data_IF_432451733715
#
_entry.id   IF_432451733715
#
_cell.length_a   1.000
_cell.length_b   1.000
_cell.length_c   1.000
_cell.angle_alpha   90.00
_cell.angle_beta   90.00
_cell.angle_gamma   90.00
#
_symmetry.space_group_name_H-M   'P 1'
#
loop_
_entity.id
_entity.type
_entity.pdbx_description
1 polymer ?
#
# COMPACT_ATOMS: atom_id res chain seq x y z
N UNK A 1 -14.05 -16.23 -0.87
CA UNK A 1 -14.39 -17.20 0.01
C UNK A 1 -14.36 -16.36 1.52
N UNK A 2 -15.66 -15.99 1.50
CA UNK A 2 -15.87 -15.02 2.93
C UNK A 2 -15.78 -15.76 4.44
N UNK A 3 -14.80 -15.40 5.22
CA UNK A 3 -14.31 -15.91 6.40
C UNK A 3 -14.85 -14.86 7.76
N UNK A 4 -15.58 -15.23 8.89
CA UNK A 4 -15.69 -14.46 10.00
C UNK A 4 -15.18 -15.19 10.93
N UNK A 5 -15.31 -14.17 12.14
CA UNK A 5 -14.57 -14.98 13.54
C UNK A 5 -15.36 -14.12 14.59
N UNK A 6 -16.00 -14.60 15.89
CA UNK A 6 -16.75 -14.22 16.30
C UNK A 6 -16.03 -13.78 18.00
N UNK A 7 -14.59 -12.98 17.72
CA UNK A 7 -13.70 -12.36 19.07
C UNK A 7 -12.53 -11.42 18.47
N UNK A 8 -13.31 -11.54 16.71
CA UNK A 8 -11.23 -11.04 16.47
C UNK A 8 -12.18 -9.71 15.15
N UNK A 9 -11.76 -8.73 14.81
CA UNK A 9 -11.94 -7.80 14.06
C UNK A 9 -11.25 -8.14 12.84
N UNK A 10 -10.83 -8.74 12.62
CA UNK A 10 -10.04 -9.21 11.41
C UNK A 10 -10.89 -9.58 10.27
N UNK A 11 -11.46 -10.38 10.49
CA UNK A 11 -12.60 -10.95 9.42
C UNK A 11 -13.83 -9.66 9.17
N UNK A 12 -14.69 -10.21 8.14
CA UNK A 12 -16.07 -8.90 8.18
C UNK A 12 -16.79 -9.84 9.40
N UNK A 13 -17.76 -9.13 9.72
CA UNK A 13 -18.27 -9.33 10.60
C UNK A 13 -19.17 -10.30 10.01
N UNK A 14 -19.76 -10.82 11.17
CA UNK A 14 -21.02 -12.00 10.65
C UNK A 14 -21.93 -11.82 9.85
N UNK A 15 -22.60 -10.23 9.88
CA UNK A 15 -23.43 -9.94 8.90
C UNK A 15 -22.82 -9.80 7.59
N UNK A 16 -21.61 -9.19 7.33
CA UNK A 16 -20.68 -9.16 6.13
C UNK A 16 -20.33 -10.04 5.58
N UNK A 17 -20.14 -11.51 6.09
CA UNK A 17 -19.36 -12.63 5.68
C UNK A 17 -21.34 -13.27 4.91
N UNK A 18 -22.24 -13.14 6.05
CA UNK A 18 -23.34 -13.72 5.60
C UNK A 18 -23.77 -12.78 3.98
N UNK A 19 -24.13 -11.04 4.08
CA UNK A 19 -23.70 -10.58 3.22
C UNK A 19 -23.30 -10.81 1.43
N UNK A 20 -21.65 -10.90 1.97
CA UNK A 20 -20.96 -11.61 0.87
C UNK A 20 -21.14 -12.80 0.24
N UNK A 21 -22.16 -14.01 0.84
CA UNK A 21 -22.36 -15.33 0.68
C UNK A 21 -23.58 -14.65 -0.34
N UNK A 22 -24.37 -13.99 0.03
CA UNK A 22 -25.74 -13.35 -0.87
C UNK A 22 -25.20 -13.02 -1.90
N UNK A 23 -24.03 -12.44 -2.00
CA UNK A 23 -23.15 -11.60 -3.22
C UNK A 23 -22.56 -12.21 -4.47
N UNK A 24 -22.64 -13.31 -3.69
CA UNK A 24 -21.42 -14.83 -3.80
C UNK A 24 -22.06 -16.27 -4.35
N UNK A 25 -22.37 -16.50 -5.30
CA UNK A 25 -23.69 -17.37 -4.40
C UNK A 25 -23.18 -19.09 -4.48
N UNK A 26 -21.46 -18.63 -5.19
CA UNK A 26 -20.77 -20.16 -5.34
C UNK A 26 -19.58 -20.06 -3.97
N UNK A 27 -20.04 -19.05 -2.76
CA UNK A 27 -18.82 -18.94 -1.92
C UNK A 27 -19.35 -20.14 -0.70
N UNK A 28 -18.03 -20.34 -0.18
CA UNK A 28 -18.13 -20.91 1.09
C UNK A 28 -17.84 -20.14 2.46
N UNK A 29 -18.61 -20.21 3.37
CA UNK A 29 -18.33 -19.10 4.37
C UNK A 29 -17.40 -20.29 5.48
N UNK A 30 -16.18 -19.85 6.37
CA UNK A 30 -15.28 -20.84 7.15
C UNK A 30 -15.75 -19.75 8.31
N UNK A 31 -15.91 -20.30 9.43
CA UNK A 31 -16.16 -19.43 10.80
C UNK A 31 -14.80 -19.96 11.87
N UNK A 32 -14.23 -19.37 12.06
CA UNK A 32 -13.35 -19.55 13.60
C UNK A 32 -13.54 -18.85 14.48
N UNK A 33 -13.99 -20.31 15.44
CA UNK A 33 -14.23 -19.95 16.73
C UNK A 33 -12.66 -19.77 17.66
N UNK A 34 -13.11 -18.79 18.49
CA UNK A 34 -11.44 -18.29 19.41
C UNK A 34 -10.78 -18.41 18.91
N UNK A 35 -10.12 -17.67 18.01
CA UNK A 35 -8.97 -17.57 17.48
C UNK A 35 -8.88 -15.97 17.44
N UNK A 36 -8.36 -15.43 18.93
CA UNK A 36 -7.83 -14.40 19.11
C UNK A 36 -6.38 -13.97 19.66
N UNK A 37 -5.18 -13.21 19.50
CA UNK A 37 -4.17 -12.88 19.38
C UNK A 37 -4.08 -11.50 20.04
N UNK A 38 -2.89 -11.97 21.73
CA UNK A 38 -2.44 -10.41 22.06
C UNK A 38 -1.05 -10.08 21.39
N UNK A 39 -0.92 -8.83 22.09
CA UNK A 39 0.21 -8.01 22.87
C UNK A 39 1.46 -8.84 22.67
N UNK A 40 2.61 -7.65 21.55
CA UNK A 40 3.77 -7.87 21.88
C UNK A 40 3.74 -6.08 20.69
N UNK A 41 4.59 -4.57 21.66
CA UNK A 41 6.27 -4.65 22.52
C UNK A 41 5.47 -2.92 22.35
N UNK A 42 5.36 -2.69 23.43
CA UNK A 42 4.93 -1.26 24.15
C UNK A 42 6.90 -0.87 24.57
N UNK A 43 7.87 -1.42 24.53
CA UNK A 43 9.28 -1.10 24.36
C UNK A 43 9.70 -0.13 23.56
N UNK A 44 9.01 0.04 22.29
CA UNK A 44 9.42 1.12 21.33
C UNK A 44 9.34 2.22 20.48
N UNK A 45 7.69 2.29 21.78
CA UNK A 45 7.47 3.87 21.50
C UNK A 45 8.39 4.65 22.88
N UNK A 46 8.69 4.19 23.79
CA UNK A 46 9.22 4.98 24.72
C UNK A 46 10.79 5.49 23.98
N UNK A 47 11.18 4.78 23.51
CA UNK A 47 12.57 5.36 22.96
C UNK A 47 12.37 6.77 21.89
N UNK A 48 11.09 6.31 21.50
CA UNK A 48 11.12 7.47 20.10
C UNK A 48 10.06 8.94 20.48
N UNK A 49 9.55 8.62 21.46
CA UNK A 49 9.28 10.09 22.55
C UNK A 49 10.35 10.34 23.28
N UNK A 50 11.08 9.65 24.15
CA UNK A 50 11.88 10.36 24.73
C UNK A 50 12.93 11.25 24.12
N UNK A 51 13.28 10.60 22.99
CA UNK A 51 14.57 11.17 22.41
C UNK A 51 14.26 12.20 20.89
N UNK A 52 12.88 13.06 20.60
CA UNK A 52 12.42 14.45 20.33
C UNK A 52 12.49 15.80 20.92
N UNK A 53 12.72 15.57 22.38
CA UNK A 53 13.67 16.88 22.39
C UNK A 53 15.05 16.65 22.52
N UNK A 54 15.61 17.64 22.01
CA UNK A 54 17.32 17.92 21.90
C UNK A 54 18.17 16.51 21.24
N UNK A 55 18.38 17.01 20.24
CA UNK A 55 19.41 17.40 19.29
C UNK A 55 19.41 18.62 18.83
N UNK A 56 19.77 19.82 19.40
CA UNK A 56 20.47 20.45 18.64
C UNK A 56 21.98 19.89 18.39
N UNK A 57 22.41 19.77 17.90
CA UNK A 57 24.33 20.17 17.05
C UNK A 57 24.34 21.78 17.39
N UNK A 58 24.53 21.97 18.42
CA UNK A 58 25.42 23.49 18.49
C UNK A 58 26.37 23.21 20.14
N UNK A 59 27.01 22.79 19.51
CA UNK A 59 28.87 23.63 20.32
C UNK A 59 30.14 23.03 19.66
N UNK A 60 30.89 24.08 19.31
CA UNK A 60 31.84 24.53 19.41
C UNK A 60 32.64 23.84 17.86
N UNK A 61 33.30 25.05 17.21
CA UNK A 61 34.01 26.50 17.57
C UNK A 61 34.43 26.94 16.23
N UNK A 62 34.04 28.38 16.40
CA UNK A 62 34.60 28.99 15.48
C UNK A 62 35.82 29.63 15.81
N UNK A 63 36.71 28.79 14.78
CA UNK A 63 38.33 29.31 14.49
C UNK A 63 38.67 29.31 13.71
N UNK A 64 39.71 29.94 12.44
CA UNK A 64 40.46 29.97 11.45
C UNK A 64 40.25 28.74 10.27
N UNK A 65 39.62 29.53 9.46
CA UNK A 65 39.96 29.87 7.75
C UNK A 65 40.40 28.71 7.01
N UNK A 66 39.76 26.95 6.95
CA UNK A 66 39.92 26.87 5.56
C UNK A 66 39.14 25.64 5.37
N UNK A 67 38.05 26.06 5.01
CA UNK A 67 37.32 25.27 3.98
C UNK A 67 37.44 24.22 2.98
N UNK A 68 37.72 22.71 3.43
CA UNK A 68 38.49 21.57 2.78
C UNK A 68 37.40 20.12 3.29
N UNK A 69 36.94 19.86 2.06
CA UNK A 69 36.43 18.52 1.78
C UNK A 69 34.99 17.96 2.42
N UNK A 70 34.36 18.17 2.15
CA UNK A 70 33.28 16.92 1.46
C UNK A 70 33.16 16.58 -0.33
N UNK A 71 33.75 15.96 -0.17
CA UNK A 71 33.92 15.68 -1.66
C UNK A 71 32.98 14.62 -1.85
N UNK A 72 31.99 15.04 -3.07
CA UNK A 72 31.06 14.37 -3.78
C UNK A 72 30.41 12.98 -3.68
N UNK A 73 29.43 12.34 -3.87
CA UNK A 73 28.69 11.49 -4.39
C UNK A 73 28.60 12.46 -5.93
N UNK A 74 29.19 12.27 -6.97
CA UNK A 74 28.25 12.74 -8.61
C UNK A 74 26.83 12.73 -8.48
N UNK A 75 25.69 13.08 -8.13
CA UNK A 75 24.53 12.97 -8.05
C UNK A 75 24.34 13.63 -9.43
N UNK A 76 24.22 12.38 -10.27
CA UNK A 76 24.02 12.28 -11.66
C UNK A 76 22.04 12.54 -11.28
N UNK A 77 21.52 13.42 -12.39
CA UNK A 77 20.54 13.73 -12.45
C UNK A 77 20.43 13.02 -13.30
N UNK A 78 19.06 11.60 -12.83
CA UNK A 78 18.52 10.54 -13.33
C UNK A 78 17.21 11.51 -13.75
N UNK A 79 17.75 11.97 -15.25
CA UNK A 79 16.65 12.69 -15.79
C UNK A 79 16.10 12.23 -16.35
N UNK A 80 15.75 10.28 -16.72
CA UNK A 80 14.72 9.36 -16.51
C UNK A 80 13.44 9.29 -15.54
N UNK A 81 14.09 9.29 -14.36
CA UNK A 81 13.34 9.10 -13.47
C UNK A 81 12.40 10.64 -12.69
N UNK A 82 13.36 11.67 -13.08
CA UNK A 82 12.44 13.06 -13.11
C UNK A 82 11.32 13.43 -13.50
N UNK A 83 11.69 13.08 -15.47
CA UNK A 83 10.52 12.61 -16.60
C UNK A 83 9.40 12.06 -16.13
N UNK A 84 10.09 10.49 -15.78
CA UNK A 84 8.86 9.84 -15.31
C UNK A 84 7.90 10.64 -13.68
N UNK A 85 8.85 10.88 -13.07
CA UNK A 85 7.99 11.27 -11.54
C UNK A 85 7.12 12.32 -11.57
N UNK A 86 7.81 13.35 -12.50
CA UNK A 86 6.45 14.75 -12.91
C UNK A 86 5.90 14.41 -14.02
N UNK A 87 5.70 13.11 -14.32
CA UNK A 87 4.34 12.86 -15.28
C UNK A 87 4.35 13.13 -16.38
N UNK A 88 5.94 13.63 -17.15
CA UNK A 88 6.13 14.12 -18.31
C UNK A 88 5.84 13.50 -19.52
N UNK A 89 6.38 11.79 -19.43
CA UNK A 89 6.57 10.64 -20.05
C UNK A 89 5.10 10.43 -20.45
N UNK A 90 5.41 10.51 -21.92
CA UNK A 90 3.50 10.27 -22.45
C UNK A 90 4.21 9.45 -23.78
N UNK A 91 3.43 8.64 -24.55
CA UNK A 91 3.96 7.68 -25.84
C UNK A 91 2.99 8.43 -26.90
N UNK A 92 1.73 8.83 -26.67
CA UNK A 92 0.44 9.76 -27.45
C UNK A 92 0.48 11.29 -26.84
N UNK A 93 -0.54 12.01 -27.47
CA UNK A 93 -0.99 13.23 -26.74
C UNK A 93 -1.44 13.05 -25.93
N UNK A 94 -1.64 12.19 -25.24
CA UNK A 94 -2.94 12.22 -23.86
C UNK A 94 -1.79 11.06 -23.09
N UNK A 95 -1.90 11.55 -21.86
CA UNK A 95 -1.26 10.73 -20.95
C UNK A 95 -1.58 9.52 -20.73
N UNK A 96 -1.18 8.11 -20.78
CA UNK A 96 -1.99 6.90 -20.22
C UNK A 96 -1.40 6.53 -18.89
N UNK A 97 -1.75 6.17 -18.12
CA UNK A 97 -1.16 5.55 -16.75
C UNK A 97 -0.72 4.20 -16.82
N UNK A 98 -1.53 3.52 -17.92
CA UNK A 98 -1.42 2.03 -17.78
C UNK A 98 -0.44 1.53 -19.08
N UNK A 99 -0.92 2.38 -20.37
CA UNK A 99 0.45 2.17 -21.48
C UNK A 99 1.99 2.87 -21.68
N UNK A 100 1.66 4.04 -21.35
CA UNK A 100 2.93 4.93 -20.52
C UNK A 100 3.67 4.35 -19.46
N UNK A 101 3.72 3.76 -18.68
CA UNK A 101 4.30 3.34 -17.40
C UNK A 101 5.36 2.56 -17.91
N UNK A 102 6.41 2.57 -17.17
CA UNK A 102 7.95 2.54 -16.90
C UNK A 102 8.14 1.50 -16.01
N UNK A 103 8.30 0.38 -15.79
CA UNK A 103 9.02 0.23 -14.58
C UNK A 103 10.03 0.92 -14.39
N UNK A 104 9.81 0.25 -12.39
CA UNK A 104 10.96 0.95 -12.24
C UNK A 104 12.74 0.31 -12.29
N UNK A 105 13.93 1.63 -11.85
CA UNK A 105 15.08 0.94 -12.05
C UNK A 105 14.76 0.43 -10.34
N UNK A 106 16.60 -0.61 -10.24
CA UNK A 106 16.52 -0.62 -8.97
C UNK A 106 16.76 0.79 -7.81
N UNK A 107 17.59 1.68 -8.46
CA UNK A 107 17.63 2.88 -8.07
C UNK A 107 16.65 3.16 -7.51
N UNK A 108 15.20 3.34 -8.32
CA UNK A 108 13.87 3.83 -7.95
C UNK A 108 13.54 3.32 -7.17
N UNK A 109 13.29 2.01 -7.11
CA UNK A 109 12.98 1.15 -6.06
C UNK A 109 13.39 0.93 -4.94
N UNK A 110 14.66 1.59 -4.79
CA UNK A 110 15.56 1.29 -3.33
C UNK A 110 15.08 2.79 -3.12
N UNK A 111 14.93 3.93 -3.31
CA UNK A 111 14.58 5.11 -3.13
C UNK A 111 12.99 4.97 -2.55
N UNK A 112 11.91 4.41 -3.42
CA UNK A 112 10.85 4.14 -2.70
C UNK A 112 10.93 3.38 -1.59
N UNK A 113 11.69 2.03 -1.24
CA UNK A 113 11.76 1.08 -0.26
C UNK A 113 12.42 1.82 1.13
N UNK A 114 12.80 3.15 0.80
CA UNK A 114 13.75 3.40 1.97
C UNK A 114 12.79 4.63 2.80
N UNK A 115 11.68 5.05 1.98
CA UNK A 115 10.67 5.88 2.65
C UNK A 115 10.08 5.10 3.64
N UNK A 116 9.33 4.17 3.23
CA UNK A 116 8.49 3.18 4.20
C UNK A 116 9.78 1.77 5.16
N UNK A 117 11.12 2.06 4.60
CA UNK A 117 11.61 1.33 5.51
C UNK A 117 11.76 1.52 6.97
N UNK A 118 11.32 2.41 7.63
CA UNK A 118 11.08 2.60 9.23
C UNK A 118 9.31 1.97 9.85
N UNK A 119 8.87 1.41 8.97
CA UNK A 119 7.51 1.05 9.05
C UNK A 119 8.11 -0.69 9.02
N UNK A 120 9.01 -1.06 8.02
CA UNK A 120 9.55 -2.34 7.99
C UNK A 120 10.17 -2.88 9.40
N UNK A 121 11.12 -1.82 10.04
CA UNK A 121 11.71 -1.54 11.25
C UNK A 121 11.32 -1.89 12.35
N UNK A 122 10.04 -1.05 12.35
CA UNK A 122 8.78 -1.02 13.51
C UNK A 122 7.95 -1.83 14.00
N UNK A 123 7.70 -2.53 12.64
CA UNK A 123 6.27 -3.59 13.05
C UNK A 123 7.10 -4.56 12.33
N UNK A 124 7.98 -5.11 11.55
CA UNK A 124 9.02 -6.09 11.35
C UNK A 124 7.31 -7.11 10.82
N UNK A 125 7.24 -6.95 9.52
CA UNK A 125 5.33 -7.43 9.10
C UNK A 125 5.93 -8.31 8.52
N UNK A 126 4.94 -9.55 9.20
CA UNK A 126 4.89 -10.94 8.48
C UNK A 126 4.00 -11.15 7.55
N UNK A 127 4.25 -11.25 6.35
CA UNK A 127 3.72 -12.24 5.08
C UNK A 127 2.66 -13.39 5.26
N UNK A 128 1.68 -13.55 5.52
CA UNK A 128 0.93 -14.67 5.20
C UNK A 128 0.14 -15.49 3.69
N UNK A 129 0.34 -16.27 3.43
CA UNK A 129 -0.88 -16.47 2.63
C UNK A 129 -0.97 -17.42 2.44
N UNK A 130 -2.28 -17.97 1.62
CA UNK A 130 -3.19 -19.30 2.17
C UNK A 130 -2.95 -20.12 0.59
N UNK A 131 -2.52 -21.57 0.80
CA UNK A 131 -2.36 -22.30 -0.18
C UNK A 131 -3.59 -22.95 -1.18
N UNK A 132 -3.80 -23.31 -2.07
CA UNK A 132 -4.42 -24.27 -2.94
C UNK A 132 -5.78 -25.16 -1.95
N UNK A 133 -4.59 -26.03 -1.10
CA UNK A 133 -5.70 -26.68 -0.06
C UNK A 133 -5.85 -26.11 1.19
N UNK A 134 -5.53 -24.86 1.37
CA UNK A 134 -6.15 -24.38 2.04
C UNK A 134 -5.04 -23.68 3.64
N UNK A 135 -4.47 -24.61 3.32
CA UNK A 135 -3.27 -24.15 4.23
C UNK A 135 -2.54 -23.00 4.16
N UNK A 136 -2.63 -22.32 5.33
CA UNK A 136 -1.56 -20.83 5.88
C UNK A 136 -0.58 -21.16 6.28
N UNK A 137 0.87 -20.61 5.38
CA UNK A 137 1.95 -20.45 5.13
C UNK A 137 2.51 -19.14 5.10
N UNK A 138 3.62 -19.01 6.02
CA UNK A 138 4.41 -17.90 5.96
C UNK A 138 5.29 -17.79 4.66
N UNK A 139 5.34 -16.65 4.30
CA UNK A 139 4.88 -15.54 3.04
C UNK A 139 3.85 -15.42 1.79
N UNK A 140 4.71 -15.28 0.84
CA UNK A 140 3.41 -15.45 -0.61
C UNK A 140 3.27 -16.26 -1.43
N UNK A 141 3.55 -17.52 -0.58
CA UNK A 141 3.48 -19.05 -2.04
C UNK A 141 2.61 -19.21 -2.20
N UNK A 142 1.25 -18.87 -1.30
CA UNK A 142 -0.20 -19.26 -1.95
C UNK A 142 -0.60 -17.94 -2.86
N UNK A 143 -0.16 -16.92 -3.02
CA UNK A 143 -0.60 -15.72 -3.87
C UNK A 143 -0.13 -16.81 -6.01
N UNK A 144 -1.28 -16.45 -6.21
CA UNK A 144 -0.55 -16.69 -7.64
C UNK A 144 -0.08 -15.79 -8.34
N UNK A 145 1.16 -16.54 -9.38
CA UNK A 145 2.06 -15.86 -9.98
C UNK A 145 2.06 -15.16 -11.10
N UNK A 146 1.12 -15.59 -12.01
CA UNK A 146 0.41 -14.85 -13.12
C UNK A 146 -1.13 -14.09 -12.50
N UNK A 147 -1.53 -13.17 -13.58
CA UNK A 147 -2.85 -12.24 -13.36
C UNK A 147 -3.27 -12.48 -14.69
N UNK A 148 -4.65 -11.53 -15.02
CA UNK A 148 -4.59 -10.70 -13.80
C UNK A 148 -5.41 -10.93 -12.43
N UNK A 149 -4.73 -9.91 -11.16
CA UNK A 149 -5.22 -10.66 -10.22
C UNK A 149 -5.76 -8.87 -9.80
N UNK A 150 -6.77 -9.30 -8.19
CA UNK A 150 -7.08 -8.28 -7.50
C UNK A 150 -7.08 -8.34 -6.43
N UNK A 151 -6.28 -7.86 -5.63
CA UNK A 151 -5.83 -7.74 -4.53
C UNK A 151 -7.14 -6.76 -3.53
N UNK A 152 -7.89 -6.85 -2.73
CA UNK A 152 -8.68 -6.51 -2.42
C UNK A 152 -8.60 -6.82 -0.77
N UNK A 153 -8.56 -5.28 -0.15
CA UNK A 153 -8.26 -5.22 1.38
C UNK A 153 -8.78 -4.06 1.96
N UNK A 154 -8.75 -3.72 3.10
CA UNK A 154 -9.11 -2.19 3.51
C UNK A 154 -7.71 -1.42 3.65
N UNK A 155 -8.20 -0.17 3.28
CA UNK A 155 -7.07 0.93 3.34
C UNK A 155 -6.71 1.26 4.84
N UNK A 156 -5.00 1.00 5.28
CA UNK A 156 -4.55 1.90 6.73
C UNK A 156 -4.44 2.90 6.84
N UNK A 157 -4.66 3.71 7.65
CA UNK A 157 -4.40 4.75 8.21
C UNK A 157 -3.29 5.76 7.57
N UNK A 158 -3.67 6.62 6.68
CA UNK A 158 -1.88 6.94 5.91
C UNK A 158 -1.37 5.80 5.17
N UNK A 159 -1.67 5.00 4.70
CA UNK A 159 -1.52 4.15 3.59
C UNK A 159 -0.12 3.45 3.62
N UNK A 160 0.62 2.77 5.20
CA UNK A 160 1.49 2.46 5.94
C UNK A 160 1.59 0.91 5.17
N UNK A 161 0.47 0.40 5.38
CA UNK A 161 1.13 -0.87 4.84
C UNK A 161 1.34 -1.35 3.60
N UNK A 162 1.17 -0.23 2.72
CA UNK A 162 1.68 0.04 0.88
C UNK A 162 3.30 0.09 1.16
N UNK A 163 4.06 0.10 1.82
CA UNK A 163 5.30 0.08 1.85
C UNK A 163 5.51 -1.51 1.93
N UNK A 164 5.50 -2.47 2.75
CA UNK A 164 5.73 -3.72 3.09
C UNK A 164 5.08 -4.24 2.00
N UNK A 165 4.12 -4.66 1.46
CA UNK A 165 3.07 -5.04 0.66
C UNK A 165 3.97 -4.87 -0.57
N UNK A 166 3.87 -3.29 -1.23
CA UNK A 166 4.54 -3.28 -2.18
C UNK A 166 6.31 -4.22 -2.65
N UNK A 167 6.87 -3.55 -1.28
CA UNK A 167 8.46 -4.27 -1.26
C UNK A 167 8.54 -5.66 -1.38
N UNK A 168 7.26 -6.48 -0.03
CA UNK A 168 7.81 -7.77 -0.47
C UNK A 168 6.90 -8.14 -1.73
N UNK A 169 5.78 -8.00 -2.54
CA UNK A 169 5.79 -8.66 -3.60
C UNK A 169 6.54 -8.35 -4.72
N UNK A 170 7.28 -7.23 -5.27
CA UNK A 170 8.36 -6.88 -5.83
C UNK A 170 9.31 -8.28 -5.54
N UNK A 171 9.75 -7.79 -4.58
CA UNK A 171 11.20 -9.09 -3.89
C UNK A 171 11.15 -9.95 -3.86
N UNK A 172 10.03 -10.75 -3.26
CA UNK A 172 10.20 -12.24 -2.99
C UNK A 172 9.27 -12.80 -3.90
N UNK A 173 8.01 -12.30 -4.59
CA UNK A 173 7.06 -12.95 -5.68
C UNK A 173 7.20 -12.61 -7.23
N UNK A 174 8.29 -11.24 -7.45
CA UNK A 174 8.71 -10.24 -8.90
C UNK A 174 7.25 -10.50 -9.54
N UNK A 175 5.69 -10.04 -8.35
CA UNK A 175 4.65 -9.12 -8.55
C UNK A 175 4.95 -7.62 -8.56
N UNK A 176 4.38 -7.07 -9.68
CA UNK A 176 4.60 -5.13 -9.26
C UNK A 176 2.92 -5.07 -8.85
N UNK A 177 2.63 -5.26 -7.90
CA UNK A 177 1.45 -4.77 -7.61
C UNK A 177 1.08 -2.77 -8.17
N UNK A 178 0.05 -2.90 -8.76
CA UNK A 178 -0.56 -1.56 -9.72
C UNK A 178 -1.70 -1.01 -8.87
N UNK A 179 -1.31 -0.02 -7.88
CA UNK A 179 -1.81 0.75 -6.32
C UNK A 179 -3.05 1.41 -7.78
N UNK A 180 -4.58 1.69 -7.18
CA UNK A 180 -5.60 2.56 -7.74
C UNK A 180 -5.89 3.55 -6.49
N UNK A 181 -5.60 4.97 -7.05
CA UNK A 181 -5.46 5.67 -5.73
C UNK A 181 -6.52 7.41 -6.48
N UNK A 182 -6.77 7.99 -5.49
CA UNK A 182 -7.61 9.23 -6.06
C UNK A 182 -7.22 10.33 -6.89
N UNK A 183 -7.84 10.37 -7.62
CA UNK A 183 -6.96 11.47 -8.76
C UNK A 183 -6.40 12.83 -8.36
N UNK A 184 -6.55 13.18 -6.83
CA UNK A 184 -6.33 14.36 -6.60
C UNK A 184 -4.30 13.81 -6.49
N UNK A 185 -4.34 12.98 -6.57
CA UNK A 185 -2.61 12.44 -6.02
C UNK A 185 -1.95 11.95 -7.68
N UNK A 186 -2.60 12.74 -8.24
CA UNK A 186 -2.11 12.69 -10.04
C UNK A 186 -2.20 13.89 -10.63
N UNK A 187 -3.18 14.84 -10.61
CA UNK A 187 -3.29 16.22 -10.86
C UNK A 187 -2.22 17.48 -9.96
N UNK A 188 -1.10 18.01 -11.74
CA UNK A 188 -0.69 18.88 -11.42
C UNK A 188 -0.86 20.26 -10.06
N UNK A 189 -2.42 20.25 -10.69
CA UNK A 189 -3.01 22.06 -9.61
C UNK A 189 -2.88 21.18 -8.38
N UNK A 190 -3.40 20.42 -8.03
CA UNK A 190 -3.51 19.92 -7.08
C UNK A 190 -1.51 19.85 -5.93
N UNK A 191 -1.41 19.40 -6.94
CA UNK A 191 0.27 18.95 -6.48
C UNK A 191 0.86 20.31 -6.34
N UNK A 192 0.70 21.91 -6.98
CA UNK A 192 0.87 22.99 -6.69
C UNK A 192 0.41 23.30 -5.09
N UNK A 193 -0.33 22.74 -4.40
CA UNK A 193 -1.57 23.48 -3.32
C UNK A 193 -0.43 22.68 -2.42
N UNK A 194 0.20 21.63 -2.55
CA UNK A 194 0.87 20.87 -1.47
C UNK A 194 2.70 21.66 -1.38
N UNK A 195 3.15 21.34 0.28
CA UNK A 195 4.55 22.07 0.26
C UNK A 195 5.14 21.21 -0.40
N UNK A 196 5.26 20.01 -0.47
CA UNK A 196 6.40 18.69 -1.05
C UNK A 196 5.82 18.52 -2.57
N UNK A 197 5.84 18.53 -3.33
CA UNK A 197 5.25 17.84 -4.62
C UNK A 197 5.96 16.38 -4.58
N UNK A 198 7.30 16.78 -4.51
CA UNK A 198 7.85 15.18 -4.75
C UNK A 198 7.14 14.36 -4.02
N UNK A 199 6.34 14.30 -3.03
CA UNK A 199 5.58 13.43 -2.58
C UNK A 199 4.66 12.53 -3.67
N UNK A 200 3.98 13.81 -4.58
CA UNK A 200 3.31 13.35 -5.71
C UNK A 200 3.96 11.75 -6.59
N UNK A 201 5.54 12.46 -7.18
CA UNK A 201 5.88 11.89 -8.05
C UNK A 201 6.00 10.20 -7.85
N UNK A 202 6.33 9.76 -6.41
CA UNK A 202 6.43 8.51 -5.92
C UNK A 202 5.55 7.61 -6.66
N UNK A 203 3.78 8.27 -6.60
CA UNK A 203 2.80 7.51 -7.28
C UNK A 203 3.08 7.24 -8.25
N UNK A 204 3.25 7.72 -9.03
CA UNK A 204 3.88 7.81 -10.54
C UNK A 204 5.22 6.89 -10.97
N UNK A 205 6.20 7.20 -10.11
CA UNK A 205 6.83 6.14 -10.38
C UNK A 205 6.83 4.43 -9.86
N UNK A 206 5.83 4.30 -8.80
CA UNK A 206 5.66 3.19 -8.62
C UNK A 206 4.23 2.60 -9.75
N UNK A 207 4.17 3.20 -10.28
CA UNK A 207 2.54 2.85 -11.04
C UNK A 207 1.50 3.14 -10.88
N UNK A 208 1.74 3.58 -9.74
CA UNK A 208 -0.60 3.94 -9.50
C UNK A 208 -0.68 4.28 -10.56
N UNK A 209 -1.99 4.24 -10.32
CA UNK A 209 -3.19 4.81 -11.29
C UNK A 209 -4.17 5.45 -11.00
N UNK A 210 -4.98 7.03 -11.38
CA UNK A 210 -5.67 7.55 -10.79
C UNK A 210 -7.14 6.52 -11.31
N UNK A 211 -8.13 6.29 -9.98
CA UNK A 211 -9.46 5.97 -10.20
C UNK A 211 -10.30 6.11 -11.48
N UNK A 212 -10.55 4.93 -12.09
CA UNK A 212 -11.31 5.25 -13.14
C UNK A 212 -11.86 4.08 -13.87
N UNK A 213 -12.77 3.89 -14.46
CA UNK A 213 -13.29 2.44 -15.14
C UNK A 213 -12.34 1.80 -16.25
N UNK A 214 -12.14 3.11 -17.27
CA UNK A 214 -11.09 3.09 -18.49
C UNK A 214 -9.40 2.43 -17.80
N UNK A 215 -9.00 2.78 -16.27
CA UNK A 215 -7.95 2.12 -16.04
C UNK A 215 -7.42 1.03 -15.53
N UNK A 216 -8.83 0.42 -14.73
CA UNK A 216 -9.00 -0.56 -13.93
C UNK A 216 -9.32 -1.37 -15.44
N UNK A 217 -10.13 -1.37 -16.36
CA UNK A 217 -10.32 -2.28 -17.98
C UNK A 217 -8.88 -2.17 -18.14
N UNK A 218 -7.70 -1.33 -18.62
CA UNK A 218 -6.81 -1.55 -19.28
C UNK A 218 -5.25 -2.16 -18.22
N UNK A 219 -5.67 -1.93 -16.89
CA UNK A 219 -4.60 -3.03 -15.50
C UNK A 219 -5.34 -4.40 -15.94
N UNK A 220 -6.43 -4.47 -15.87
CA UNK A 220 -7.22 -6.45 -16.33
C UNK A 220 -6.83 -6.82 -17.50
N UNK A 221 -7.01 -5.92 -18.41
CA UNK A 221 -5.96 -6.30 -19.97
C UNK A 221 -4.99 -6.44 -20.05
N UNK A 222 -3.80 -6.07 -19.44
CA UNK A 222 -2.72 -5.70 -19.37
C UNK A 222 -2.13 -7.06 -18.77
N UNK A 223 -3.15 -7.96 -17.58
CA UNK A 223 -3.12 -9.23 -16.93
C UNK A 223 -2.30 -8.62 -15.85
N UNK A 224 -2.42 -7.43 -15.22
CA UNK A 224 -2.13 -6.72 -13.87
C UNK A 224 -2.23 -7.31 -12.93
N UNK A 225 -1.97 -7.44 -11.95
CA UNK A 225 -1.75 -7.28 -10.60
C UNK A 225 -2.38 -5.82 -9.94
N UNK A 226 -3.59 -5.91 -9.41
CA UNK A 226 -3.84 -4.53 -9.05
C UNK A 226 -4.27 -4.62 -7.83
N UNK A 227 -3.79 -3.43 -6.81
CA UNK A 227 -4.16 -3.49 -5.62
C UNK A 227 -5.47 -2.40 -5.55
N UNK A 228 -6.50 -2.68 -4.59
CA UNK A 228 -7.76 -1.82 -4.84
C UNK A 228 -8.24 -1.88 -3.41
N UNK A 229 -8.57 -0.91 -2.55
CA UNK A 229 -9.17 -0.28 -1.62
C UNK A 229 -10.87 -0.23 -2.15
N UNK A 230 -11.71 -0.90 -1.59
CA UNK A 230 -13.13 -0.39 -2.20
C UNK A 230 -13.38 1.09 -1.52
N UNK A 231 -12.97 1.25 -0.48
CA UNK A 231 -13.92 2.37 0.26
C UNK A 231 -12.62 3.47 0.29
N UNK A 232 -11.96 3.21 -0.60
CA UNK A 232 -10.74 4.18 -1.51
C UNK A 232 -10.23 5.24 -0.37
N UNK A 233 -10.37 6.70 -0.69
CA UNK A 233 -9.51 7.79 0.40
C UNK A 233 -10.29 7.86 1.39
N UNK A 234 -11.46 7.35 1.60
CA UNK A 234 -12.29 7.36 3.12
C UNK A 234 -12.07 5.87 4.05
N UNK A 235 -11.40 5.50 3.65
CA UNK A 235 -10.28 4.11 4.26
C UNK A 235 -9.26 4.72 5.03
N UNK A 236 -8.42 5.18 3.60
CA UNK A 236 -7.24 6.10 4.03
C UNK A 236 -6.99 7.13 5.11
N UNK A 237 -8.43 7.92 5.71
CA UNK A 237 -8.74 8.94 6.08
C UNK A 237 -9.72 8.21 7.14
N UNK A 238 -9.94 7.07 7.59
CA UNK A 238 -10.68 6.95 9.02
C UNK A 238 -10.80 7.29 10.08
N UNK A 239 -11.75 7.63 10.57
CA UNK A 239 -12.11 8.32 12.28
C UNK A 239 -12.00 7.26 12.85
N UNK A 240 -11.69 7.30 14.51
CA UNK A 240 -11.46 6.63 15.59
C UNK A 240 -12.82 5.54 15.74
N UNK A 241 -12.82 4.27 15.71
CA UNK A 241 -13.73 3.78 15.79
C UNK A 241 -13.77 2.72 14.85
N UNK A 242 -13.03 3.09 13.13
CA UNK A 242 -13.61 2.98 12.21
C UNK A 242 -12.27 1.67 11.67
N UNK A 243 -11.30 1.74 12.43
CA UNK A 243 -10.38 1.25 12.39
C UNK A 243 -10.77 -0.49 12.12
N UNK A 244 -9.68 -1.58 11.32
CA UNK A 244 -10.12 -2.52 10.29
C UNK A 244 -11.29 -2.92 9.47
N UNK A 245 -11.95 -1.86 9.38
CA UNK A 245 -13.02 -1.83 8.65
C UNK A 245 -13.34 -1.32 7.06
N UNK A 246 -13.74 -2.22 6.55
CA UNK A 246 -13.77 -2.40 4.73
C UNK A 246 -15.31 -1.82 4.74
N UNK A 247 -14.93 -0.79 3.53
CA UNK A 247 -16.06 -0.28 2.81
C UNK A 247 -16.60 -0.18 2.04
N UNK A 248 -17.68 -0.85 1.64
CA UNK A 248 -17.60 -1.32 0.14
C UNK A 248 -18.62 0.00 -0.64
N UNK A 249 -18.24 0.12 -1.68
CA UNK A 249 -19.45 0.65 -2.57
C UNK A 249 -20.72 -0.12 -2.58
N UNK A 250 -21.87 1.15 -2.40
CA UNK A 250 -23.63 0.54 -2.82
C UNK A 250 -23.57 -0.65 -4.44
N UNK A 251 -22.22 -0.34 -5.12
CA UNK A 251 -22.29 -1.04 -6.33
C UNK A 251 -20.96 -1.43 -6.45
N UNK A 252 -20.27 -2.74 -6.24
CA UNK A 252 -19.32 -2.83 -6.27
C UNK A 252 -18.97 -3.00 -7.64
N UNK A 253 -18.76 -2.24 -8.66
CA UNK A 253 -18.59 -2.30 -10.11
C UNK A 253 -17.31 -2.98 -10.73
N UNK A 254 -16.39 -3.14 -9.73
CA UNK A 254 -15.48 -3.82 -10.12
C UNK A 254 -14.87 -5.52 -9.87
N UNK A 255 -16.11 -5.65 -9.47
CA UNK A 255 -16.13 -7.48 -9.00
C UNK A 255 -16.48 -7.45 -10.41
N UNK A 256 -18.12 -7.23 -11.05
CA UNK A 256 -18.42 -6.97 -12.56
C UNK A 256 -17.34 -7.54 -13.43
N UNK A 257 -16.36 -6.14 -13.62
CA UNK A 257 -15.31 -6.16 -14.19
C UNK A 257 -14.36 -7.10 -14.00
N UNK A 258 -13.61 -7.49 -13.11
CA UNK A 258 -12.96 -8.19 -12.66
C UNK A 258 -13.58 -10.14 -13.07
N UNK A 259 -14.67 -10.30 -12.80
CA UNK A 259 -15.09 -11.53 -14.11
C UNK A 259 -15.21 -11.54 -15.34
N UNK A 260 -15.17 -10.44 -15.75
CA UNK A 260 -15.49 -10.05 -17.43
C UNK A 260 -13.83 -10.88 -17.56
N UNK A 261 -12.75 -10.35 -17.03
CA UNK A 261 -11.49 -11.03 -17.46
C UNK A 261 -11.26 -12.09 -16.95
N UNK A 262 -11.85 -12.68 -16.45
CA UNK A 262 -11.49 -14.03 -15.35
C UNK A 262 -10.32 -13.83 -13.99
N UNK A 263 -10.37 -12.38 -14.10
CA UNK A 263 -9.10 -12.15 -12.42
C UNK A 263 -9.47 -12.72 -10.96
N UNK A 264 -8.64 -13.55 -10.57
CA UNK A 264 -8.43 -13.69 -9.62
C UNK A 264 -8.83 -12.62 -8.12
N UNK A 265 -9.73 -12.46 -7.62
CA UNK A 265 -10.16 -11.71 -6.59
C UNK A 265 -9.35 -12.02 -5.52
N UNK A 266 -7.99 -11.59 -4.73
CA UNK A 266 -7.81 -12.04 -3.76
C UNK A 266 -7.73 -11.26 -2.01
N UNK A 267 -8.70 -11.25 -1.27
CA UNK A 267 -8.96 -10.38 -0.40
C UNK A 267 -7.51 -11.18 0.74
N UNK A 268 -7.36 -9.88 1.27
CA UNK A 268 -6.53 -9.69 2.33
C UNK A 268 -7.21 -8.52 3.03
N UNK A 269 -6.12 -8.51 4.61
CA UNK A 269 -6.37 -8.00 6.18
C UNK A 269 -4.80 -7.49 6.04
N UNK A 270 -4.45 -6.59 7.30
CA UNK A 270 -3.57 -6.40 7.45
C UNK A 270 -3.59 -5.98 9.72
N UNK A 271 -2.81 -5.92 9.94
CA UNK A 271 -3.04 -6.42 11.76
C UNK A 271 -1.77 -6.08 12.08
N UNK A 272 -2.49 -5.02 13.12
CA UNK A 272 -1.83 -4.44 14.59
C UNK A 272 -1.03 -2.75 14.32
N UNK A 273 -0.94 -2.25 12.96
CA UNK A 273 -0.46 -1.31 12.47
C UNK A 273 -2.00 0.10 13.69
N UNK A 274 -3.18 0.14 12.86
CA UNK A 274 -4.18 0.61 13.47
C UNK A 274 -3.73 0.80 15.55
N UNK A 275 -3.23 -0.52 15.25
CA UNK A 275 -3.00 -0.45 17.07
C UNK A 275 -1.65 0.71 17.42
N UNK A 276 -0.85 0.45 16.78
CA UNK A 276 0.02 1.42 16.82
C UNK A 276 -0.16 3.33 16.48
N UNK A 277 -1.44 3.53 16.15
CA UNK A 277 -1.80 4.94 16.37
C UNK A 277 -2.37 4.81 17.73
N UNK A 278 -3.25 3.96 18.14
CA UNK A 278 -3.98 4.21 19.25
C UNK A 278 -3.22 4.18 20.88
N UNK A 279 -1.64 3.88 20.76
CA UNK A 279 -1.38 3.87 21.86
C UNK A 279 -0.82 6.03 22.40
N UNK A 280 -1.31 6.30 21.68
CA UNK A 280 -0.95 7.49 21.92
C UNK A 280 -1.70 8.58 22.68
N UNK A 281 -3.01 8.06 23.08
CA UNK A 281 -3.87 9.00 23.88
C UNK A 281 -4.00 8.50 25.72
N UNK A 282 -3.59 8.34 25.94
CA UNK A 282 -3.68 8.19 27.33
C UNK A 282 -2.72 9.16 28.26
#
# INVERSE_FOLDING_TARGET
MPCYSGRDLLLPSREEADRLRNLLPNSRIRHFQESGHAIFLVRFLLSLFTKNHMLAIDHLSYNNGKLHHILTQESSIDLVSIVKGAGFYRRSRQLDYVSDYLSMTPDEFQKVADQYRWVDLAANPVMLSTLQNGKIVNGLSGIPSEGPAVFVGYHMLMGLELGPLFTRFLTEKKIHLRGIAHPFLFNRDTEQLMPDSSSFDSYRVVGAVPVSAPNFYKLLSAKASVLLYPGGAREALHRKGEEYKLFWPEKPEFVRMAARFGATIIPFGVIGEDDICNVSIY
#
